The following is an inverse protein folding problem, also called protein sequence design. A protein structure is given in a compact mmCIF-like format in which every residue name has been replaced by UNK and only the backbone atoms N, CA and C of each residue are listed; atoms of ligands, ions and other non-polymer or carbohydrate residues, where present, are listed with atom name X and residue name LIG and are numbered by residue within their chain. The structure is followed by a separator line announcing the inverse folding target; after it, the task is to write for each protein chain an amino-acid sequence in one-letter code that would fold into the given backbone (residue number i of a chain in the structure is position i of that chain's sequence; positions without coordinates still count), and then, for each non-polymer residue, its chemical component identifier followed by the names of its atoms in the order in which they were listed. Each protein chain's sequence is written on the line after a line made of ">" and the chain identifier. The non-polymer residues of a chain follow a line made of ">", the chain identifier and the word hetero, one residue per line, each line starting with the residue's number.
data_IF_083179905091
#
_entry.id   IF_083179905091
#
_cell.length_a   1.000
_cell.length_b   1.000
_cell.length_c   1.000
_cell.angle_alpha   90.00
_cell.angle_beta   90.00
_cell.angle_gamma   90.00
#
_symmetry.space_group_name_H-M   'P 1'
#
loop_
_entity.id
_entity.type
_entity.pdbx_description
1 polymer ?
#
# COMPACT_ATOMS: atom_id res chain seq x y z
N UNK A 1 6.19 -10.97 7.87
CA UNK A 1 7.62 -9.91 7.80
C UNK A 1 6.50 -8.71 7.66
N UNK A 2 5.65 -8.58 6.36
CA UNK A 2 5.08 -7.04 6.31
C UNK A 2 4.14 -6.91 7.34
N UNK A 3 3.79 -7.33 8.23
CA UNK A 3 2.76 -7.30 9.61
C UNK A 3 3.82 -7.06 10.67
N UNK A 4 5.12 -7.29 10.86
CA UNK A 4 5.63 -7.30 12.00
C UNK A 4 6.47 -6.04 11.48
N UNK A 5 6.78 -5.65 10.50
CA UNK A 5 7.36 -4.02 9.90
C UNK A 5 6.21 -3.62 10.10
N UNK A 6 4.97 -3.77 9.95
CA UNK A 6 3.94 -2.29 9.92
C UNK A 6 3.72 -2.38 11.81
N UNK A 7 3.88 -3.23 12.56
CA UNK A 7 3.37 -3.34 13.96
C UNK A 7 4.66 -2.64 14.86
N UNK A 8 6.08 -2.35 14.54
CA UNK A 8 7.10 -1.60 14.56
C UNK A 8 6.68 0.11 14.41
N UNK A 9 6.55 -0.09 13.43
CA UNK A 9 6.20 1.75 12.94
C UNK A 9 4.47 1.66 13.78
N UNK A 10 3.68 1.02 13.72
CA UNK A 10 2.33 2.00 13.83
C UNK A 10 1.95 1.86 15.07
N UNK A 11 2.20 0.37 15.63
CA UNK A 11 1.87 0.50 17.47
C UNK A 11 3.34 0.58 18.52
N UNK A 12 4.68 0.30 17.77
CA UNK A 12 5.87 0.48 18.67
C UNK A 12 6.41 1.68 18.30
N UNK A 13 6.09 2.25 17.44
CA UNK A 13 6.55 3.63 17.08
C UNK A 13 8.29 3.86 16.84
N UNK A 14 8.42 2.36 16.31
CA UNK A 14 9.87 2.50 16.18
C UNK A 14 10.56 3.11 14.81
N UNK A 15 11.46 3.56 14.64
CA UNK A 15 11.90 4.24 13.46
C UNK A 15 12.12 3.33 12.22
N UNK A 16 11.37 2.80 11.43
CA UNK A 16 11.73 1.76 10.35
C UNK A 16 12.56 2.20 9.32
N UNK A 17 13.30 3.76 9.28
CA UNK A 17 13.84 3.94 8.17
C UNK A 17 15.37 3.50 8.91
N UNK A 18 15.68 3.51 10.03
CA UNK A 18 17.00 2.97 10.60
C UNK A 18 16.95 2.04 9.96
N UNK A 19 18.25 1.59 9.46
CA UNK A 19 18.77 0.41 8.73
C UNK A 19 19.53 -0.76 9.89
N UNK A 20 19.48 -0.59 10.83
CA UNK A 20 19.68 -1.59 11.97
C UNK A 20 18.54 -2.01 12.24
N UNK A 21 17.18 -1.31 12.57
CA UNK A 21 16.07 -1.92 12.81
C UNK A 21 15.69 -3.09 11.57
N UNK A 22 15.75 -2.74 10.40
CA UNK A 22 15.36 -3.41 9.14
C UNK A 22 16.25 -4.62 9.01
N UNK A 23 17.49 -4.48 9.61
CA UNK A 23 18.71 -5.78 8.97
C UNK A 23 18.60 -6.96 10.15
N UNK A 24 18.06 -6.24 11.74
CA UNK A 24 17.55 -7.18 12.30
C UNK A 24 16.40 -8.06 12.05
N UNK A 25 15.10 -7.35 11.61
CA UNK A 25 14.18 -7.91 11.04
C UNK A 25 13.86 -8.54 9.74
N UNK A 26 14.86 -8.77 9.07
CA UNK A 26 15.42 -9.12 7.85
C UNK A 26 15.96 -10.57 8.63
N UNK A 27 17.02 -10.45 9.42
CA UNK A 27 17.33 -11.79 9.68
C UNK A 27 16.45 -12.69 10.87
N UNK A 28 15.89 -11.83 11.35
CA UNK A 28 14.84 -12.98 12.06
C UNK A 28 13.80 -13.68 11.39
N UNK A 29 13.23 -13.10 10.04
CA UNK A 29 12.58 -13.64 8.93
C UNK A 29 13.50 -14.52 8.17
N UNK A 30 14.79 -14.82 8.34
CA UNK A 30 16.06 -15.01 7.18
C UNK A 30 15.60 -13.94 5.52
N UNK A 31 15.31 -13.14 5.15
CA UNK A 31 15.61 -12.35 4.80
C UNK A 31 16.76 -11.62 3.71
N UNK A 32 17.40 -12.68 2.78
CA UNK A 32 18.70 -12.11 2.10
C UNK A 32 17.98 -10.15 1.47
N UNK A 33 18.94 -9.35 1.31
CA UNK A 33 18.64 -8.23 0.69
C UNK A 33 19.62 -8.35 -0.36
N UNK A 34 19.38 -8.90 -1.57
CA UNK A 34 20.05 -8.61 -3.06
C UNK A 34 20.42 -7.03 -3.45
N UNK A 35 21.84 -6.84 -4.31
CA UNK A 35 22.12 -5.83 -4.94
C UNK A 35 20.83 -5.42 -5.71
N UNK A 36 20.12 -6.14 -6.30
CA UNK A 36 18.86 -6.01 -7.25
C UNK A 36 17.98 -5.24 -6.62
N UNK A 37 17.30 -5.71 -5.44
CA UNK A 37 16.18 -5.29 -5.00
C UNK A 37 15.66 -3.93 -4.74
N UNK A 38 16.97 -2.95 -4.16
CA UNK A 38 16.43 -1.75 -4.72
C UNK A 38 16.21 -1.54 -5.79
N UNK A 39 16.35 -1.80 -7.07
CA UNK A 39 16.15 -1.41 -8.39
C UNK A 39 14.59 -2.14 -8.57
N UNK A 40 14.23 -3.15 -8.25
CA UNK A 40 13.16 -3.61 -8.13
C UNK A 40 11.70 -3.08 -7.25
N UNK A 41 12.46 -2.39 -6.24
CA UNK A 41 11.29 -1.33 -5.31
C UNK A 41 11.17 0.40 -6.41
N UNK A 42 12.27 0.45 -7.27
CA UNK A 42 11.64 1.49 -8.32
C UNK A 42 11.05 1.30 -9.25
N UNK A 43 11.75 -0.07 -10.04
CA UNK A 43 10.56 -0.33 -11.27
C UNK A 43 9.29 -0.60 -10.50
N UNK A 44 8.73 -0.99 -9.86
CA UNK A 44 7.53 -1.23 -9.10
C UNK A 44 6.77 -0.09 -9.06
N UNK A 45 7.22 1.16 -8.68
CA UNK A 45 7.20 2.43 -8.19
C UNK A 45 7.00 2.82 -9.52
N UNK A 46 7.62 3.01 -10.15
CA UNK A 46 7.98 3.38 -11.66
C UNK A 46 6.57 3.07 -12.41
N UNK A 47 6.25 1.42 -12.62
CA UNK A 47 5.01 0.72 -13.22
C UNK A 47 3.55 1.16 -12.47
N UNK A 48 3.79 1.44 -11.63
CA UNK A 48 2.24 1.77 -10.38
C UNK A 48 2.30 3.54 -11.05
N UNK A 49 2.82 4.26 -11.33
CA UNK A 49 2.90 5.34 -11.77
C UNK A 49 2.07 5.39 -12.92
N UNK A 50 3.21 4.63 -14.44
CA UNK A 50 2.74 4.28 -15.38
C UNK A 50 0.93 3.83 -15.59
N UNK A 51 0.66 2.60 -14.58
CA UNK A 51 -0.42 2.39 -14.19
C UNK A 51 -1.09 3.65 -13.87
N UNK A 52 -1.19 4.71 -13.15
CA UNK A 52 -2.59 6.28 -13.00
C UNK A 52 -2.46 5.14 -11.26
N UNK A 53 -1.23 4.70 -9.97
CA UNK A 53 -1.22 4.43 -9.14
C UNK A 53 -1.58 5.89 -8.63
N UNK A 54 -2.52 6.52 -7.68
CA UNK A 54 -2.47 7.63 -7.32
C UNK A 54 -2.44 7.61 -5.52
N UNK A 55 -2.66 6.07 -4.90
CA UNK A 55 -2.56 5.97 -3.62
C UNK A 55 -2.60 4.46 -3.09
N UNK A 56 -2.59 4.56 -1.98
CA UNK A 56 -2.69 3.35 -1.48
C UNK A 56 -4.36 3.25 -0.45
N UNK A 57 -5.02 1.84 -0.36
CA UNK A 57 -4.37 0.73 -1.12
C UNK A 57 -5.29 0.93 -2.40
N UNK A 58 -4.71 0.17 -3.52
CA UNK A 58 -4.40 0.54 -5.10
C UNK A 58 -5.20 -0.99 -5.71
N UNK A 59 -6.16 -1.19 -6.07
CA UNK A 59 -6.06 -2.88 -6.42
C UNK A 59 -6.89 -2.64 -8.04
N UNK A 60 -6.26 -4.25 -8.86
CA UNK A 60 -6.17 -4.19 -9.42
C UNK A 60 -6.83 -5.75 -9.90
N UNK A 61 -8.05 -5.91 -10.89
CA UNK A 61 -8.56 -7.78 -11.13
C UNK A 61 -8.53 -7.15 -12.71
N UNK A 62 -8.75 -8.73 -13.33
CA UNK A 62 -8.51 -8.59 -14.68
C UNK A 62 -9.57 -7.13 -15.80
N UNK A 63 -10.19 -7.18 -14.91
CA UNK A 63 -11.44 -6.19 -15.34
C UNK A 63 -11.58 -4.16 -15.52
N UNK A 64 -10.67 -4.24 -14.27
CA UNK A 64 -11.08 -2.83 -13.43
C UNK A 64 -9.66 -2.68 -12.94
N UNK A 65 -9.61 -1.71 -12.32
CA UNK A 65 -8.87 -0.62 -11.02
C UNK A 65 -9.28 -0.36 -10.07
N UNK A 66 -9.03 -0.38 -9.25
CA UNK A 66 -9.70 0.15 -7.55
C UNK A 66 -9.07 0.96 -6.53
N UNK A 67 -9.33 2.14 -6.85
CA UNK A 67 -8.56 3.07 -5.83
C UNK A 67 -9.42 3.27 -4.55
N UNK A 68 -9.14 2.63 -3.11
CA UNK A 68 -9.72 2.82 -2.39
C UNK A 68 -11.31 2.21 -2.09
N UNK A 69 -11.58 1.52 -2.52
CA UNK A 69 -13.21 1.26 -3.01
C UNK A 69 -14.31 0.92 -1.94
N UNK A 70 -13.91 1.00 -0.53
CA UNK A 70 -14.73 1.13 0.53
C UNK A 70 -14.94 2.38 1.07
N UNK A 71 -14.05 3.35 0.53
CA UNK A 71 -13.97 4.74 0.86
C UNK A 71 -13.61 5.62 -0.08
N UNK A 72 -15.30 6.93 -0.06
CA UNK A 72 -14.58 7.79 -0.92
C UNK A 72 -13.49 9.03 0.40
N UNK A 73 -12.37 9.13 -0.73
CA UNK A 73 -11.87 10.22 0.07
C UNK A 73 -11.18 11.00 -0.39
N UNK A 74 -11.81 12.33 0.34
CA UNK A 74 -12.03 13.78 -0.74
C UNK A 74 -11.25 15.05 0.40
N UNK A 75 -11.45 16.39 -0.61
CA UNK A 75 -10.75 17.41 0.29
C UNK A 75 -11.92 18.36 0.45
N UNK A 76 -12.75 19.13 1.02
CA UNK A 76 -13.85 19.98 0.89
C UNK A 76 -13.71 20.83 0.47
N UNK A 77 -14.14 22.01 0.13
CA UNK A 77 -14.03 23.62 0.00
C UNK A 77 -12.55 24.43 0.68
N UNK A 78 -12.61 23.95 2.11
CA UNK A 78 -11.57 24.55 2.88
C UNK A 78 -9.99 23.79 2.74
N UNK A 79 -9.97 22.64 2.47
CA UNK A 79 -9.07 21.74 2.30
C UNK A 79 -8.99 20.39 3.21
N UNK A 80 -10.28 20.30 3.83
CA UNK A 80 -10.14 19.73 4.89
C UNK A 80 -10.35 18.20 4.34
N UNK A 81 -9.37 16.85 5.00
CA UNK A 81 -9.97 15.48 4.86
C UNK A 81 -11.32 15.14 4.58
N UNK A 82 -11.98 14.85 3.64
CA UNK A 82 -12.95 13.92 4.38
C UNK A 82 -13.04 12.60 4.02
N UNK A 83 -13.54 11.73 4.87
CA UNK A 83 -13.46 9.88 4.74
C UNK A 83 -15.14 9.85 4.85
N UNK A 84 -15.35 8.86 3.60
CA UNK A 84 -16.87 8.44 4.05
C UNK A 84 -16.70 6.89 3.33
N UNK A 85 -17.64 6.19 3.97
CA UNK A 85 -18.15 4.65 3.01
C UNK A 85 -18.63 5.05 1.82
N UNK A 86 -18.34 3.97 1.26
CA UNK A 86 -18.51 4.23 0.20
C UNK A 86 -19.16 2.77 -0.46
N UNK A 87 -20.19 2.04 0.15
CA UNK A 87 -20.94 0.84 -0.27
C UNK A 87 -20.78 0.55 -1.75
N UNK A 88 -21.56 1.48 -2.60
CA UNK A 88 -21.31 0.72 -4.12
C UNK A 88 -20.27 0.64 -4.33
N UNK A 89 -19.29 1.66 -4.40
CA UNK A 89 -17.61 0.87 -5.04
C UNK A 89 -16.98 -0.08 -4.66
N UNK A 90 -17.39 -0.77 -3.18
CA UNK A 90 -16.93 -1.59 -2.77
C UNK A 90 -17.91 -2.50 -3.29
N UNK A 91 -19.18 -3.04 -3.54
CA UNK A 91 -20.11 -3.93 -4.39
C UNK A 91 -19.54 -4.50 -5.81
N UNK A 92 -19.02 -2.83 -6.19
CA UNK A 92 -18.40 -3.51 -7.71
C UNK A 92 -17.62 -3.23 -7.68
N UNK A 93 -15.74 -3.65 -6.81
CA UNK A 93 -14.60 -4.13 -6.49
C UNK A 93 -14.94 -5.25 -6.09
N UNK A 94 -15.42 -5.88 -5.28
CA UNK A 94 -15.73 -7.08 -4.59
C UNK A 94 -16.62 -8.21 -6.02
N UNK A 95 -17.54 -7.86 -7.21
CA UNK A 95 -17.40 -8.26 -8.29
C UNK A 95 -16.71 -8.72 -9.31
N UNK A 96 -16.21 -7.44 -9.18
CA UNK A 96 -14.62 -7.55 -10.16
C UNK A 96 -13.57 -7.97 -9.47
N UNK A 97 -13.51 -8.81 -7.94
CA UNK A 97 -12.40 -9.70 -7.85
C UNK A 97 -13.01 -11.51 -7.90
N UNK A 98 -13.84 -11.02 -8.09
CA UNK A 98 -14.52 -12.60 -8.31
C UNK A 98 -14.85 -13.49 -9.91
N UNK A 99 -15.02 -11.95 -10.82
CA UNK A 99 -15.14 -12.48 -12.23
C UNK A 99 -14.13 -12.75 -13.19
#
# INVERSE_FOLDING_TARGET
>A
MSLRLRDLLFEEGVDVSDSVVLRGLAKEFGVEIGAADQQRVLDEYISGRERGVIGSPHFFTPTADFFCPALDVSRDSQGNLQVCANEAAFDEFILACFS
#
